data_IF_588191013671
#
_entry.id   IF_588191013671
#
_cell.length_a   1.000
_cell.length_b   1.000
_cell.length_c   1.000
_cell.angle_alpha   90.00
_cell.angle_beta   90.00
_cell.angle_gamma   90.00
#
_symmetry.space_group_name_H-M   'P 1'
#
loop_
_entity.id
_entity.type
_entity.pdbx_description
1 polymer ?
#
# COMPACT_ATOMS: atom_id res chain seq x y z
N UNK A 1 -9.54 23.74 30.88
CA UNK A 1 -8.60 23.01 29.45
C UNK A 1 -9.81 22.12 28.60
N UNK A 2 -11.03 23.16 27.91
CA UNK A 2 -11.63 22.53 27.25
C UNK A 2 -11.08 21.29 26.42
N UNK A 3 -11.10 19.93 26.53
CA UNK A 3 -10.61 18.91 25.50
C UNK A 3 -11.31 19.39 23.95
N UNK A 4 -10.60 20.02 22.91
CA UNK A 4 -10.96 20.37 21.73
C UNK A 4 -10.77 18.72 21.61
N UNK A 5 -12.33 18.31 20.97
CA UNK A 5 -12.30 16.71 19.93
C UNK A 5 -12.23 16.70 18.84
N UNK A 6 -10.76 16.32 18.57
CA UNK A 6 -10.08 15.89 17.34
C UNK A 6 -11.20 15.66 16.12
N UNK A 7 -11.99 16.90 15.55
CA UNK A 7 -13.09 16.07 14.69
C UNK A 7 -12.59 15.09 13.40
N UNK A 8 -13.23 14.59 13.19
CA UNK A 8 -12.61 13.25 12.79
C UNK A 8 -12.30 13.43 10.75
N UNK A 9 -11.51 13.29 10.39
CA UNK A 9 -11.30 14.05 9.35
C UNK A 9 -12.31 12.56 7.97
N UNK A 10 -13.18 12.75 7.31
CA UNK A 10 -13.94 11.61 6.80
C UNK A 10 -13.06 11.91 5.40
N UNK A 11 -12.12 12.52 4.66
CA UNK A 11 -11.59 13.02 3.40
C UNK A 11 -10.97 11.47 3.53
N UNK A 12 -9.60 11.25 5.04
CA UNK A 12 -8.80 10.46 5.29
C UNK A 12 -9.29 9.05 5.40
N UNK A 13 -10.48 8.71 5.64
CA UNK A 13 -11.27 7.75 5.76
C UNK A 13 -11.65 7.18 4.39
N UNK A 14 -12.62 8.25 3.71
CA UNK A 14 -12.20 7.93 2.33
C UNK A 14 -11.13 7.17 1.63
N UNK A 15 -9.88 8.05 1.81
CA UNK A 15 -8.94 7.38 1.24
C UNK A 15 -8.06 6.23 1.68
N UNK A 16 -8.62 5.68 2.93
CA UNK A 16 -8.17 4.35 3.31
C UNK A 16 -9.41 3.72 2.89
N UNK A 17 -10.42 3.73 2.67
CA UNK A 17 -11.36 3.34 1.78
C UNK A 17 -10.95 2.48 0.59
N UNK A 18 -10.70 3.69 -0.01
CA UNK A 18 -9.98 3.27 -1.54
C UNK A 18 -8.85 2.60 -2.11
N UNK A 19 -8.33 2.83 -1.08
CA UNK A 19 -6.61 2.03 -0.70
C UNK A 19 -6.93 0.63 -0.68
N UNK A 20 -7.91 0.64 -0.18
CA UNK A 20 -8.35 -1.00 0.15
C UNK A 20 -9.11 -1.40 -0.81
N UNK A 21 -9.73 -0.50 -1.90
CA UNK A 21 -10.32 -1.36 -2.99
C UNK A 21 -9.14 -1.66 -4.01
N UNK A 22 -8.65 -0.69 -4.14
CA UNK A 22 -7.29 -0.59 -5.02
C UNK A 22 -6.45 -1.58 -5.01
N UNK A 23 -6.13 -2.20 -3.62
CA UNK A 23 -5.26 -3.38 -3.08
C UNK A 23 -6.40 -4.20 -4.11
N UNK A 24 -7.58 -4.69 -3.99
CA UNK A 24 -8.33 -5.45 -4.27
C UNK A 24 -7.96 -5.72 -5.73
N UNK A 25 -8.06 -4.48 -6.50
CA UNK A 25 -8.24 -3.87 -7.87
C UNK A 25 -6.78 -4.86 -8.37
N UNK A 26 -5.60 -4.22 -7.48
CA UNK A 26 -4.30 -4.68 -7.68
C UNK A 26 -3.99 -6.54 -7.90
N UNK A 27 -4.74 -7.00 -7.28
CA UNK A 27 -4.85 -8.39 -6.57
C UNK A 27 -5.75 -9.28 -8.21
N UNK A 28 -6.72 -8.59 -8.36
CA UNK A 28 -7.60 -9.08 -9.59
C UNK A 28 -7.04 -8.84 -10.80
N UNK A 29 -6.13 -7.67 -11.19
CA UNK A 29 -6.08 -7.41 -12.65
C UNK A 29 -4.71 -8.40 -12.91
N UNK A 30 -3.85 -8.53 -12.04
CA UNK A 30 -2.23 -9.39 -12.23
C UNK A 30 -3.09 -11.20 -12.52
N UNK A 31 -3.92 -11.25 -12.22
CA UNK A 31 -4.76 -12.87 -12.37
C UNK A 31 -4.47 -13.27 -14.19
N UNK A 32 -5.03 -11.71 -14.72
CA UNK A 32 -5.29 -11.86 -16.19
C UNK A 32 -3.98 -11.55 -17.01
N UNK A 33 -2.76 -11.21 -16.71
CA UNK A 33 -1.44 -10.63 -16.95
C UNK A 33 -0.53 -11.95 -17.60
N UNK A 34 -1.05 -13.39 -16.85
CA UNK A 34 0.00 -14.23 -17.45
C UNK A 34 -0.65 -14.88 -18.60
N UNK A 35 -1.47 -14.10 -19.48
CA UNK A 35 -1.56 -15.06 -21.35
C UNK A 35 -1.72 -13.84 -21.96
N UNK A 36 -1.51 -12.99 -21.92
CA UNK A 36 -1.62 -11.48 -22.61
C UNK A 36 -0.43 -11.10 -23.24
N UNK A 37 -0.10 -11.05 -23.94
CA UNK A 37 1.04 -10.65 -25.29
C UNK A 37 1.70 -8.63 -24.57
N UNK A 38 2.59 -9.08 -24.51
CA UNK A 38 3.14 -7.25 -24.09
C UNK A 38 2.75 -6.33 -25.00
N UNK A 39 2.19 -5.11 -24.13
CA UNK A 39 2.21 -3.72 -24.93
C UNK A 39 0.50 -4.36 -26.04
N UNK A 40 0.12 -5.19 -25.91
CA UNK A 40 -1.34 -5.80 -26.55
C UNK A 40 -2.38 -4.69 -26.08
N UNK A 41 -3.59 -4.55 -26.42
CA UNK A 41 -4.75 -3.84 -25.72
C UNK A 41 -5.21 -4.30 -24.82
N UNK A 42 -5.13 -5.30 -24.75
CA UNK A 42 -5.56 -5.84 -22.96
C UNK A 42 -4.54 -5.52 -22.09
N UNK A 43 -3.10 -5.71 -22.21
CA UNK A 43 -2.05 -5.19 -21.80
C UNK A 43 -2.32 -3.98 -20.80
N UNK A 44 -2.49 -3.49 -21.85
CA UNK A 44 -2.75 -1.77 -21.63
C UNK A 44 -3.22 -1.54 -20.82
N UNK A 45 -4.60 -2.10 -20.70
CA UNK A 45 -5.70 -1.75 -19.66
C UNK A 45 -5.43 -2.27 -18.53
N UNK A 46 -4.73 -3.31 -18.46
CA UNK A 46 -3.94 -3.69 -16.94
C UNK A 46 -2.86 -2.60 -16.53
N UNK A 47 -1.59 -2.96 -17.82
CA UNK A 47 -1.05 -1.18 -17.25
C UNK A 47 -1.65 -0.34 -16.40
N UNK A 48 -2.64 0.33 -17.14
CA UNK A 48 -3.28 1.30 -17.08
C UNK A 48 -4.24 0.98 -15.11
N UNK A 49 -4.43 0.30 -15.12
CA UNK A 49 -4.85 0.12 -13.79
C UNK A 49 -4.09 0.12 -12.83
N UNK A 50 -2.66 -0.40 -13.34
CA UNK A 50 -1.51 -0.64 -11.90
C UNK A 50 -1.42 -0.18 -12.09
N UNK A 51 -1.35 0.76 -12.70
CA UNK A 51 -0.50 2.88 -12.23
C UNK A 51 -1.11 3.74 -11.76
N UNK A 52 -2.43 3.31 -12.11
CA UNK A 52 -3.34 3.86 -11.23
C UNK A 52 -3.52 3.42 -9.48
N UNK A 53 -3.36 2.39 -9.81
CA UNK A 53 -3.60 2.03 -8.14
C UNK A 53 -2.59 1.71 -7.08
N UNK A 54 -1.39 1.91 -8.23
CA UNK A 54 0.74 1.37 -7.13
C UNK A 54 0.30 1.95 -6.13
N UNK A 55 -0.01 3.04 -5.59
CA UNK A 55 -0.05 4.21 -4.57
C UNK A 55 -0.29 3.39 -3.43
N UNK A 56 -1.37 2.37 -3.02
CA UNK A 56 -2.52 2.24 -1.99
C UNK A 56 -1.57 1.63 -1.05
N UNK A 57 -0.44 0.82 -0.90
CA UNK A 57 0.23 0.26 -0.12
C UNK A 57 1.03 1.54 0.73
N UNK A 58 1.32 2.48 -0.01
CA UNK A 58 2.24 3.77 0.18
C UNK A 58 1.57 4.51 1.42
N UNK A 59 -0.01 4.43 0.57
CA UNK A 59 -1.30 5.85 1.33
C UNK A 59 -1.15 4.80 3.19
N UNK A 60 -1.53 3.61 2.97
CA UNK A 60 -1.81 2.57 4.40
C UNK A 60 -0.62 2.89 5.02
N UNK A 61 0.86 3.17 4.72
CA UNK A 61 1.79 3.43 5.35
C UNK A 61 1.71 4.69 6.50
N UNK A 62 0.99 5.71 4.93
CA UNK A 62 1.09 7.54 5.30
C UNK A 62 0.07 7.24 6.51
N UNK A 63 -1.08 7.29 6.33
CA UNK A 63 -2.40 6.71 7.54
C UNK A 63 -1.94 6.61 8.66
N UNK A 64 -1.12 5.40 8.79
CA UNK A 64 -0.79 4.69 9.82
C UNK A 64 0.24 5.59 10.71
N UNK A 65 1.54 6.20 9.87
CA UNK A 65 2.49 7.67 10.69
C UNK A 65 1.67 8.83 10.84
N UNK A 66 0.82 8.87 10.41
CA UNK A 66 -0.48 10.46 10.65
C UNK A 66 -0.48 10.22 11.92
N UNK A 67 -1.43 9.11 12.09
CA UNK A 67 -1.97 8.80 13.28
C UNK A 67 -1.11 8.28 14.81
N UNK A 68 -0.40 7.50 14.31
CA UNK A 68 0.67 6.86 15.76
C UNK A 68 2.35 8.10 16.30
N UNK A 69 2.46 8.96 14.92
CA UNK A 69 3.12 9.77 15.24
C UNK A 69 2.82 10.85 15.75
N UNK A 70 1.58 11.27 15.76
CA UNK A 70 1.01 12.58 16.12
C UNK A 70 1.05 12.88 17.97
N UNK A 71 1.66 13.79 18.42
CA UNK A 71 1.23 13.93 19.74
C UNK A 71 0.21 13.96 20.41
N UNK A 72 -0.50 14.41 20.18
CA UNK A 72 -2.09 14.45 20.58
C UNK A 72 -2.64 13.20 20.62
N UNK A 73 -2.24 11.79 20.13
CA UNK A 73 -2.64 10.82 20.84
C UNK A 73 -1.29 10.03 21.07
N UNK A 74 -0.57 10.46 22.26
CA UNK A 74 0.68 9.75 22.71
C UNK A 74 -0.04 8.72 23.18
N UNK A 75 0.20 7.56 22.84
CA UNK A 75 -0.25 6.42 23.69
C UNK A 75 0.77 5.47 23.67
N UNK A 76 0.83 5.25 25.23
CA UNK A 76 2.10 4.41 25.50
C UNK A 76 3.06 3.49 24.95
N UNK A 77 4.45 3.57 24.87
CA UNK A 77 5.25 2.24 24.39
C UNK A 77 4.37 0.70 24.66
N UNK A 78 3.85 0.95 26.20
CA UNK A 78 3.04 -0.45 26.61
C UNK A 78 1.75 -0.95 25.82
N UNK A 79 1.47 0.05 25.40
CA UNK A 79 -0.21 -0.20 25.10
C UNK A 79 0.08 -0.30 23.48
N UNK A 80 1.39 0.64 23.01
CA UNK A 80 1.15 0.09 21.59
C UNK A 80 1.77 -1.62 21.18
N UNK A 81 2.78 -1.96 22.13
CA UNK A 81 2.78 -3.23 21.97
C UNK A 81 1.77 -4.59 22.51
N UNK A 82 1.35 -4.27 23.51
CA UNK A 82 0.24 -4.95 23.96
C UNK A 82 -1.50 -5.01 23.14
N UNK A 83 -1.71 -4.02 22.55
CA UNK A 83 -2.76 -3.53 21.81
C UNK A 83 -2.71 -3.97 20.26
N UNK A 84 -1.90 -2.87 20.11
CA UNK A 84 -1.74 -3.06 18.64
C UNK A 84 -0.70 -4.03 17.46
N UNK A 85 0.56 -4.19 18.26
CA UNK A 85 1.55 -5.14 17.70
C UNK A 85 0.83 -6.39 17.81
N UNK A 86 0.24 -7.00 19.28
CA UNK A 86 -0.12 -8.23 19.57
C UNK A 86 -1.72 -8.61 18.57
N UNK A 87 -2.55 -7.49 18.53
CA UNK A 87 -3.39 -7.39 17.68
C UNK A 87 -2.81 -8.07 15.90
N UNK A 88 -2.05 -7.13 15.70
CA UNK A 88 -1.25 -7.61 14.31
C UNK A 88 -0.67 -8.90 13.89
N UNK A 89 0.08 -9.36 15.26
CA UNK A 89 0.46 -10.68 15.34
C UNK A 89 -0.27 -11.40 15.40
N UNK A 90 -1.09 -11.36 16.17
CA UNK A 90 -2.86 -12.33 16.38
C UNK A 90 -3.57 -12.89 15.25
N UNK A 91 -3.65 -11.42 14.41
CA UNK A 91 -4.23 -11.67 12.89
C UNK A 91 -3.40 -12.29 11.85
N UNK A 92 -1.99 -12.03 11.80
CA UNK A 92 -0.99 -12.59 11.09
C UNK A 92 -1.24 -14.18 11.15
N UNK A 93 -0.70 -14.69 13.01
CA UNK A 93 -0.95 -15.99 13.15
C UNK A 93 -2.20 -16.82 12.49
N UNK A 94 -3.67 -16.09 12.85
CA UNK A 94 -4.83 -17.08 12.48
C UNK A 94 -4.95 -16.92 10.73
N UNK A 95 -4.90 -16.06 10.40
CA UNK A 95 -4.76 -15.62 8.80
C UNK A 95 -3.83 -16.72 8.35
N UNK A 96 -2.79 -16.60 8.29
CA UNK A 96 -1.60 -17.41 8.14
C UNK A 96 -2.19 -19.10 8.08
N UNK A 97 -2.97 -19.05 9.49
CA UNK A 97 -3.35 -21.03 9.64
C UNK A 97 -4.68 -20.67 8.73
N UNK A 98 -5.46 -20.07 9.01
CA UNK A 98 -6.46 -20.46 7.32
C UNK A 98 -6.27 -20.63 6.19
N UNK A 99 -5.21 -19.54 5.65
CA UNK A 99 -4.66 -19.93 4.04
C UNK A 99 -3.90 -21.19 4.10
N UNK A 100 -2.97 -21.35 5.09
CA UNK A 100 -2.05 -22.69 4.81
C UNK A 100 -3.00 -24.07 5.02
N UNK A 101 -3.97 -23.85 6.02
CA UNK A 101 -5.29 -24.58 6.38
C UNK A 101 -6.07 -25.18 5.08
N UNK A 102 -6.14 -23.92 4.55
CA UNK A 102 -6.90 -24.01 3.17
C UNK A 102 -5.84 -24.95 1.82
N UNK A 103 -4.96 -24.37 1.95
CA UNK A 103 -4.46 -24.80 0.62
C UNK A 103 -3.64 -26.42 0.97
N UNK A 104 -3.66 -26.78 2.32
CA UNK A 104 -3.37 -28.47 2.39
C UNK A 104 -4.54 -29.30 2.46
N UNK A 105 -5.75 -28.40 2.36
CA UNK A 105 -6.75 -29.54 2.16
C UNK A 105 -7.02 -29.18 0.77
N UNK A 106 -6.84 -28.56 0.05
CA UNK A 106 -7.41 -28.60 -1.91
C UNK A 106 -6.20 -29.08 -2.04
N UNK A 107 -5.23 -29.52 -1.47
CA UNK A 107 -3.69 -29.38 -2.24
C UNK A 107 -3.85 -30.83 -1.83
N UNK A 108 -4.36 -31.78 -1.09
CA UNK A 108 -3.84 -33.31 -0.14
C UNK A 108 -2.47 -33.15 0.70
N UNK A 109 -1.78 -32.15 0.72
CA UNK A 109 -0.28 -31.71 1.66
C UNK A 109 -0.58 -32.08 2.78
N UNK A 110 0.61 -32.63 3.49
CA UNK A 110 0.45 -33.33 5.47
C UNK A 110 0.53 -31.74 5.80
N UNK A 111 1.05 -31.92 6.83
CA UNK A 111 1.69 -31.48 8.42
C UNK A 111 2.71 -30.61 8.47
N UNK A 112 3.60 -31.04 7.34
CA UNK A 112 4.78 -30.01 7.45
C UNK A 112 4.66 -29.12 6.35
N UNK A 113 4.16 -28.92 5.27
CA UNK A 113 3.35 -28.09 4.05
C UNK A 113 2.79 -27.21 4.86
N UNK A 114 1.67 -27.70 6.01
CA UNK A 114 0.93 -26.93 6.47
C UNK A 114 2.00 -25.58 7.42
N UNK A 115 2.82 -26.42 8.35
CA UNK A 115 3.57 -25.46 8.96
C UNK A 115 4.43 -24.75 8.52
N UNK A 116 5.26 -25.08 7.08
CA UNK A 116 5.89 -23.99 6.34
C UNK A 116 5.06 -22.86 5.64
N UNK A 117 3.93 -23.32 5.21
CA UNK A 117 2.94 -22.33 4.69
C UNK A 117 2.23 -20.98 5.87
N UNK A 118 2.52 -21.94 7.14
CA UNK A 118 1.79 -21.02 8.15
C UNK A 118 2.76 -20.06 8.76
N UNK A 119 4.40 -20.71 8.27
CA UNK A 119 5.00 -19.81 8.82
C UNK A 119 5.70 -18.98 7.78
N UNK A 120 5.42 -19.20 6.70
CA UNK A 120 5.78 -17.79 5.36
C UNK A 120 4.87 -16.94 5.48
N UNK A 121 3.60 -17.34 6.07
CA UNK A 121 2.28 -16.46 5.34
C UNK A 121 1.76 -16.67 4.55
N UNK A 122 0.59 -16.03 3.70
CA UNK A 122 -0.19 -16.17 2.25
C UNK A 122 0.75 -14.61 1.47
N UNK A 123 0.99 -14.65 0.31
CA UNK A 123 2.00 -13.65 -0.20
C UNK A 123 1.62 -12.52 -0.38
N UNK A 124 0.48 -11.67 0.19
CA UNK A 124 -0.23 -10.60 0.85
C UNK A 124 0.30 -10.13 2.11
N UNK A 125 0.48 -10.74 2.69
CA UNK A 125 0.52 -10.51 4.21
C UNK A 125 1.94 -9.73 4.51
N UNK A 126 2.65 -9.67 3.24
CA UNK A 126 4.07 -9.30 4.14
C UNK A 126 4.24 -8.02 4.64
N UNK A 127 2.78 -7.27 4.15
CA UNK A 127 2.27 -6.15 4.54
C UNK A 127 2.14 -5.68 6.34
N UNK A 128 1.49 -6.92 6.75
CA UNK A 128 1.37 -7.24 8.03
C UNK A 128 3.00 -7.18 8.98
N UNK A 129 3.97 -7.80 8.62
CA UNK A 129 4.94 -8.06 8.58
C UNK A 129 5.67 -6.51 8.75
N UNK A 130 5.43 -5.75 7.75
CA UNK A 130 6.31 -4.35 8.02
C UNK A 130 5.72 -3.32 8.78
N UNK A 131 4.21 -3.76 8.89
CA UNK A 131 3.58 -2.64 9.84
C UNK A 131 3.90 -2.99 11.27
N UNK A 132 4.26 -4.12 11.40
CA UNK A 132 4.96 -4.71 13.08
C UNK A 132 6.08 -3.97 13.24
N UNK A 133 6.64 -4.18 12.31
CA UNK A 133 8.11 -3.63 12.48
C UNK A 133 7.97 -2.27 12.08
N UNK A 134 7.40 -1.26 11.69
CA UNK A 134 7.24 0.01 11.73
C UNK A 134 6.62 0.27 13.36
N UNK A 135 5.47 -0.43 13.36
CA UNK A 135 4.97 -0.25 14.64
C UNK A 135 6.14 -0.34 16.10
N UNK A 136 6.43 -1.29 16.46
CA UNK A 136 8.20 -1.50 16.91
C UNK A 136 8.92 0.05 17.04
N UNK A 137 9.09 0.27 15.81
CA UNK A 137 10.41 1.37 16.17
C UNK A 137 9.33 3.30 16.12
N UNK A 138 8.05 2.70 16.43
CA UNK A 138 7.38 4.25 16.95
C UNK A 138 8.20 5.11 17.54
N UNK A 139 8.37 4.36 19.18
CA UNK A 139 8.91 5.03 19.91
C UNK A 139 10.18 6.28 19.84
N UNK A 140 11.12 5.64 18.71
CA UNK A 140 12.20 6.20 18.57
C UNK A 140 11.84 7.10 17.56
N UNK A 141 10.76 6.76 16.08
CA UNK A 141 10.06 7.97 15.54
C UNK A 141 9.35 8.84 16.25
N UNK A 142 9.21 9.10 17.41
CA UNK A 142 8.26 9.98 17.93
C UNK A 142 9.36 10.68 18.23
N UNK A 143 10.70 10.42 18.73
CA UNK A 143 12.15 11.32 19.14
C UNK A 143 12.40 12.20 17.87
N UNK A 144 12.47 11.94 16.73
CA UNK A 144 12.86 12.17 15.57
C UNK A 144 12.00 13.42 15.05
N UNK A 145 10.39 13.09 15.12
CA UNK A 145 9.13 14.07 14.72
C UNK A 145 8.70 14.78 16.04
N UNK A 146 9.35 14.95 17.06
CA UNK A 146 8.95 16.15 18.17
C UNK A 146 9.74 17.55 17.67
N UNK A 147 10.64 17.11 16.41
CA UNK A 147 11.88 18.51 16.19
C UNK A 147 10.94 18.72 14.27
N UNK A 148 10.16 19.56 13.65
CA UNK A 148 10.43 19.87 12.19
C UNK A 148 11.55 19.91 11.62
N UNK A 149 12.46 20.19 11.88
CA UNK A 149 13.96 19.84 11.77
C UNK A 149 14.84 18.61 11.00
N UNK A 150 14.57 18.10 13.03
CA UNK A 150 14.53 16.86 12.28
C UNK A 150 14.06 15.81 11.62
N UNK A 151 12.84 16.06 11.53
CA UNK A 151 11.51 15.09 10.82
C UNK A 151 12.28 15.36 9.15
N UNK A 152 12.28 16.42 8.93
CA UNK A 152 12.59 16.95 7.48
C UNK A 152 14.35 16.32 7.37
N UNK A 153 14.98 16.63 7.94
CA UNK A 153 16.36 16.06 7.56
C UNK A 153 16.09 14.33 7.80
N UNK A 154 15.69 13.90 8.23
CA UNK A 154 14.83 12.11 8.32
C UNK A 154 14.60 12.01 6.46
N UNK A 155 13.60 12.83 6.47
CA UNK A 155 12.91 12.81 4.90
C UNK A 155 14.02 13.19 3.94
N UNK A 156 14.84 14.24 4.04
CA UNK A 156 15.95 14.32 3.23
C UNK A 156 16.71 13.36 2.62
N UNK A 157 17.29 12.54 3.66
CA UNK A 157 17.97 10.96 3.91
C UNK A 157 17.45 9.67 3.37
N UNK A 158 16.09 9.91 3.88
CA UNK A 158 15.59 8.88 3.47
C UNK A 158 15.02 8.72 1.65
N UNK A 159 14.35 10.25 1.34
CA UNK A 159 14.54 10.41 -0.02
C UNK A 159 15.83 9.85 -0.78
N UNK A 160 17.02 10.49 -0.62
CA UNK A 160 18.26 10.57 -1.26
C UNK A 160 18.52 9.09 -1.59
N UNK A 161 18.29 7.92 -0.52
CA UNK A 161 18.58 6.83 -0.06
C UNK A 161 17.68 5.79 -0.65
N UNK A 162 16.53 6.11 -0.62
CA UNK A 162 15.26 5.10 -1.23
C UNK A 162 14.94 5.31 -2.38
N UNK A 163 14.76 6.95 -2.76
CA UNK A 163 14.29 7.22 -4.07
C UNK A 163 15.25 7.55 -5.31
N UNK A 164 16.34 8.36 -4.86
CA UNK A 164 17.33 9.04 -6.20
C UNK A 164 18.32 8.09 -5.94
N UNK A 165 18.91 7.76 -5.11
CA UNK A 165 20.25 7.48 -5.72
C UNK A 165 19.98 5.74 -5.95
N UNK A 166 19.02 4.86 -5.62
CA UNK A 166 19.04 3.29 -5.50
C UNK A 166 18.03 3.36 -6.87
N UNK A 167 16.80 4.39 -7.06
CA UNK A 167 15.59 3.99 -7.99
C UNK A 167 16.51 5.04 -9.49
N UNK A 168 17.10 6.19 -8.84
CA UNK A 168 17.87 6.89 -9.89
C UNK A 168 18.93 6.19 -10.91
N UNK A 169 19.74 5.34 -9.97
CA UNK A 169 20.67 4.93 -10.69
C UNK A 169 20.08 3.20 -11.67
N UNK A 170 19.03 2.54 -11.50
CA UNK A 170 18.00 1.81 -11.64
C UNK A 170 17.63 2.19 -12.91
N UNK A 171 17.19 3.49 -13.17
CA UNK A 171 16.64 4.02 -13.81
C UNK A 171 17.51 4.49 -15.25
N UNK A 172 18.70 5.11 -14.86
CA UNK A 172 19.72 5.49 -15.98
C UNK A 172 20.37 4.20 -16.81
N UNK A 173 20.66 2.95 -16.21
CA UNK A 173 21.36 1.71 -16.68
C UNK A 173 19.70 1.11 -17.17
N UNK A 174 18.68 1.61 -17.45
CA UNK A 174 17.65 1.15 -18.96
C UNK A 174 18.45 2.02 -19.76
N UNK A 175 18.95 2.84 -19.94
CA UNK A 175 19.49 3.49 -21.32
C UNK A 175 21.14 2.75 -21.44
N UNK A 176 21.64 3.11 -22.95
CA UNK A 176 22.85 2.60 -23.42
C UNK A 176 23.38 3.31 -23.51
N UNK A 177 24.35 3.54 -22.11
CA UNK A 177 25.54 4.73 -21.80
C UNK A 177 26.52 4.20 -22.02
N UNK A 178 27.88 5.04 -22.75
CA UNK A 178 29.24 4.99 -22.34
C UNK A 178 29.42 4.25 -21.55
N UNK A 179 30.33 3.56 -20.90
CA UNK A 179 31.07 2.82 -19.82
C UNK A 179 29.65 2.33 -18.57
N UNK A 180 28.25 1.74 -19.10
CA UNK A 180 27.53 1.17 -18.40
C UNK A 180 28.01 0.38 -17.33
N UNK A 181 29.27 0.21 -17.43
CA UNK A 181 30.18 -1.10 -16.32
C UNK A 181 30.16 -0.53 -15.18
N UNK A 182 30.91 1.33 -15.75
CA UNK A 182 30.88 2.30 -14.70
C UNK A 182 29.83 2.53 -13.81
N UNK A 183 29.02 2.62 -14.41
CA UNK A 183 26.89 2.76 -13.60
C UNK A 183 26.66 1.87 -12.76
N UNK A 184 26.84 0.19 -13.37
CA UNK A 184 26.41 -0.84 -12.73
C UNK A 184 27.48 -0.91 -11.41
N UNK A 185 28.64 -0.83 -11.38
CA UNK A 185 29.71 -0.95 -9.91
C UNK A 185 29.34 0.01 -8.97
N UNK A 186 28.96 1.41 -9.73
CA UNK A 186 28.58 2.32 -8.51
C UNK A 186 26.88 1.77 -8.52
N UNK A 187 25.89 1.66 -9.12
CA UNK A 187 24.87 1.12 -8.18
C UNK A 187 25.29 -0.16 -7.21
N UNK A 188 25.78 -1.14 -7.73
CA UNK A 188 26.60 -2.41 -6.96
C UNK A 188 26.88 -2.14 -5.34
N UNK A 189 27.91 -0.43 -5.56
CA UNK A 189 28.35 0.26 -3.91
C UNK A 189 27.27 0.90 -3.67
N UNK A 190 26.53 1.57 -4.33
CA UNK A 190 24.90 2.02 -3.52
C UNK A 190 23.91 1.25 -3.14
N UNK A 191 23.60 -0.32 -3.62
CA UNK A 191 23.07 -1.15 -3.45
C UNK A 191 23.81 -1.64 -1.70
N UNK A 192 24.78 -1.53 -1.46
CA UNK A 192 25.51 -2.08 0.02
C UNK A 192 25.01 -0.62 1.07
N UNK A 193 24.66 0.80 0.59
CA UNK A 193 24.26 1.17 1.20
C UNK A 193 22.72 1.32 1.58
N UNK A 194 22.08 1.13 1.02
CA UNK A 194 20.65 0.94 1.06
C UNK A 194 20.13 -0.31 1.71
N UNK A 195 19.53 0.17 3.06
CA UNK A 195 19.11 -1.38 4.16
C UNK A 195 17.37 -1.16 3.22
N UNK A 196 17.34 -1.37 2.32
CA UNK A 196 16.19 -2.28 1.59
C UNK A 196 14.50 -1.14 2.12
N UNK A 197 13.83 -2.61 1.41
CA UNK A 197 12.44 -2.43 1.31
C UNK A 197 11.63 -1.52 2.44
N UNK A 198 12.37 -2.34 3.38
CA UNK A 198 11.67 -1.52 4.89
C UNK A 198 12.01 0.26 5.33
N UNK A 199 12.99 0.32 4.88
CA UNK A 199 13.09 2.40 4.72
C UNK A 199 11.84 3.04 3.74
N UNK A 200 11.22 2.32 2.37
CA UNK A 200 10.38 3.00 2.00
C UNK A 200 9.06 3.36 2.95
N UNK A 201 8.90 1.93 3.06
CA UNK A 201 7.68 1.74 4.22
C UNK A 201 8.17 2.93 5.34
N UNK A 202 9.08 3.11 5.82
CA UNK A 202 9.23 4.11 7.25
C UNK A 202 9.38 5.90 6.73
N UNK A 203 9.71 5.58 5.11
CA UNK A 203 10.22 7.09 4.63
C UNK A 203 8.49 7.82 4.51
N UNK A 204 7.44 6.43 3.97
CA UNK A 204 6.17 7.18 3.80
C UNK A 204 5.60 6.86 4.97
N UNK A 205 5.55 6.00 5.99
CA UNK A 205 5.35 6.25 7.39
C UNK A 205 5.36 7.83 7.81
N UNK A 206 6.58 8.35 7.62
CA UNK A 206 7.37 9.57 8.85
C UNK A 206 6.73 10.94 7.84
N UNK A 207 6.31 10.95 6.21
CA UNK A 207 6.38 11.43 5.45
C UNK A 207 4.85 11.80 6.02
N UNK A 208 4.28 10.36 5.62
CA UNK A 208 2.29 10.90 6.10
C UNK A 208 2.30 12.06 7.44
N UNK A 209 3.00 11.42 8.62
CA UNK A 209 3.23 12.11 9.58
C UNK A 209 3.33 14.12 9.23
N UNK A 210 4.36 13.76 8.55
CA UNK A 210 5.03 15.07 8.46
C UNK A 210 3.82 16.07 7.28
N UNK A 211 3.11 15.44 6.74
CA UNK A 211 2.34 15.87 5.79
C UNK A 211 0.91 16.29 6.71
N UNK A 212 1.13 15.40 7.60
CA UNK A 212 -0.33 15.45 8.54
C UNK A 212 -0.53 17.04 9.13
N UNK A 213 0.77 16.94 9.82
CA UNK A 213 1.33 18.39 11.11
C UNK A 213 1.61 19.51 10.30
N UNK A 214 2.12 19.35 9.37
CA UNK A 214 2.36 20.57 8.62
C UNK A 214 2.03 20.71 7.34
N UNK A 215 1.05 22.11 7.39
CA UNK A 215 0.28 22.23 6.20
C UNK A 215 1.28 23.11 4.80
N UNK A 216 0.72 22.77 4.44
CA UNK A 216 1.78 23.32 2.56
C UNK A 216 0.99 24.60 2.05
N UNK A 217 2.08 24.98 1.73
CA UNK A 217 1.30 26.72 1.32
C UNK A 217 0.63 26.09 -0.31
N UNK A 218 -0.56 26.87 -0.69
CA UNK A 218 -1.49 26.90 -1.73
C UNK A 218 -0.66 26.28 -2.71
N UNK A 219 0.65 27.33 -3.37
CA UNK A 219 1.44 26.98 -4.59
C UNK A 219 1.98 25.77 -4.66
N UNK A 220 2.54 24.63 -3.09
CA UNK A 220 2.80 24.23 -3.01
C UNK A 220 2.43 22.61 -3.60
N UNK A 221 1.22 22.96 -2.40
CA UNK A 221 0.14 22.32 -2.94
C UNK A 221 -0.34 22.34 -4.68
N UNK A 222 -0.65 22.90 -4.89
CA UNK A 222 -1.03 22.97 -6.61
C UNK A 222 -0.14 22.33 -7.49
N UNK A 223 1.38 22.30 -6.95
CA UNK A 223 2.60 21.78 -7.63
C UNK A 223 2.44 20.53 -7.48
N UNK A 224 2.53 19.62 -6.43
CA UNK A 224 2.49 18.76 -5.73
C UNK A 224 1.07 18.04 -6.91
N UNK A 225 -0.18 18.66 -6.47
CA UNK A 225 -1.23 18.00 -6.88
C UNK A 225 -1.09 17.76 -8.72
N UNK A 226 -0.35 18.48 -9.70
CA UNK A 226 0.10 18.62 -10.36
C UNK A 226 1.20 17.17 -10.73
N UNK A 227 2.13 16.98 -10.08
CA UNK A 227 3.25 16.39 -10.09
C UNK A 227 2.48 15.01 -9.89
N UNK A 228 1.91 14.50 -9.09
CA UNK A 228 1.10 13.74 -8.59
C UNK A 228 0.89 12.96 -9.99
N UNK A 229 -0.54 13.86 -10.95
CA UNK A 229 -1.11 13.49 -12.02
C UNK A 229 -0.03 13.25 -13.10
N UNK A 230 1.20 14.11 -13.19
CA UNK A 230 2.34 13.51 -14.10
C UNK A 230 2.76 12.23 -14.23
N UNK A 231 2.72 12.23 -12.38
CA UNK A 231 3.78 10.80 -11.49
C UNK A 231 2.61 9.69 -12.02
N UNK A 232 1.32 10.01 -12.41
CA UNK A 232 0.80 8.53 -13.05
C UNK A 232 0.88 8.50 -14.27
N UNK A 233 0.45 9.31 -14.84
CA UNK A 233 1.01 8.85 -16.75
C UNK A 233 2.33 8.69 -16.98
N UNK A 234 3.27 9.03 -16.19
CA UNK A 234 4.50 8.68 -16.38
C UNK A 234 5.20 7.34 -16.47
N UNK A 235 4.59 6.76 -14.89
CA UNK A 235 4.16 5.42 -14.51
C UNK A 235 3.95 4.65 -15.02
N UNK A 236 2.79 4.61 -15.92
CA UNK A 236 1.89 4.02 -17.05
C UNK A 236 2.73 4.07 -18.19
N UNK A 237 3.26 5.10 -18.58
CA UNK A 237 4.38 5.51 -19.84
C UNK A 237 5.42 4.56 -19.55
N UNK A 238 6.11 4.81 -18.67
CA UNK A 238 7.43 4.36 -18.61
C UNK A 238 7.41 2.42 -18.02
N UNK A 239 6.04 2.11 -17.46
CA UNK A 239 6.02 0.64 -17.59
C UNK A 239 5.83 0.11 -19.15
N UNK A 240 4.87 1.04 -19.71
CA UNK A 240 4.84 -0.10 -20.90
C UNK A 240 5.97 0.11 -21.57
N UNK A 241 6.84 1.57 -21.75
CA UNK A 241 8.09 1.04 -22.66
C UNK A 241 9.25 0.16 -22.26
N UNK A 242 9.39 0.31 -20.79
CA UNK A 242 10.47 -0.68 -20.41
C UNK A 242 9.83 -2.41 -20.44
N UNK A 243 8.68 -2.11 -20.34
CA UNK A 243 8.00 -4.24 -20.62
C UNK A 243 8.00 -4.18 -22.31
N UNK A 244 7.84 -3.41 -22.84
CA UNK A 244 8.19 -3.65 -24.63
C UNK A 244 9.32 -3.69 -24.67
N UNK A 245 10.86 -3.30 -24.14
CA UNK A 245 12.22 -3.41 -24.16
C UNK A 245 12.48 -4.72 -23.36
N UNK A 246 11.73 -5.04 -22.99
CA UNK A 246 12.13 -6.32 -21.99
C UNK A 246 11.88 -7.58 -22.65
N UNK A 247 10.56 -7.56 -23.39
CA UNK A 247 9.69 -8.74 -23.21
C UNK A 247 9.18 -9.51 -22.40
N UNK A 248 9.14 -8.37 -20.88
CA UNK A 248 8.12 -8.88 -20.08
C UNK A 248 7.95 -8.05 -19.41
N UNK A 249 6.82 -8.12 -18.44
CA UNK A 249 6.55 -7.15 -17.66
C UNK A 249 7.26 -6.68 -16.26
N UNK A 250 7.51 -5.09 -16.46
CA UNK A 250 8.08 -4.46 -15.57
C UNK A 250 7.82 -4.01 -14.36
N UNK A 251 8.08 -4.44 -13.30
CA UNK A 251 7.25 -3.58 -11.77
C UNK A 251 8.39 -2.33 -11.29
N UNK A 252 9.42 -1.96 -12.09
CA UNK A 252 9.99 -0.93 -11.65
C UNK A 252 10.13 0.10 -11.07
N UNK A 253 8.81 1.14 -12.46
CA UNK A 253 7.69 1.78 -12.15
C UNK A 253 6.83 2.07 -10.93
N UNK A 254 6.27 0.64 -10.88
CA UNK A 254 4.78 0.53 -10.04
C UNK A 254 5.36 0.43 -8.70
N UNK A 255 6.44 -0.12 -8.17
CA UNK A 255 7.05 -0.25 -6.96
C UNK A 255 6.57 1.08 -6.10
N UNK A 256 6.48 0.53 -4.69
CA UNK A 256 6.38 1.25 -3.93
C UNK A 256 7.12 2.37 -3.16
N UNK A 257 8.33 2.00 -3.46
CA UNK A 257 10.02 2.81 -3.64
C UNK A 257 9.35 3.90 -4.83
N UNK A 258 9.43 3.84 -6.11
CA UNK A 258 9.05 4.85 -7.05
C UNK A 258 9.22 6.20 -6.90
N UNK A 259 9.15 7.10 -7.31
CA UNK A 259 9.19 8.34 -7.03
C UNK A 259 8.05 8.37 -7.73
N UNK A 260 7.68 7.95 -8.42
CA UNK A 260 5.99 8.62 -9.01
C UNK A 260 5.05 8.30 -8.30
N UNK A 261 5.18 6.54 -8.00
CA UNK A 261 4.16 6.10 -6.50
C UNK A 261 4.54 7.05 -5.89
N UNK A 262 5.80 7.31 -4.51
CA UNK A 262 5.42 8.39 -3.62
C UNK A 262 4.90 9.54 -4.03
N UNK A 263 4.95 10.34 -5.09
CA UNK A 263 4.75 11.44 -5.37
C UNK A 263 3.27 11.52 -5.54
N UNK A 264 2.37 10.52 -6.27
CA UNK A 264 1.00 10.25 -6.44
C UNK A 264 0.41 10.37 -5.48
N UNK A 265 1.35 9.31 -4.28
CA UNK A 265 0.72 8.92 -2.58
C UNK A 265 0.20 10.39 -1.77
N UNK A 266 1.46 11.09 -1.79
CA UNK A 266 1.77 12.10 -1.18
C UNK A 266 0.62 12.69 -1.63
N UNK A 267 0.52 13.25 -3.03
CA UNK A 267 -1.02 13.85 -3.59
C UNK A 267 -2.52 13.52 -3.28
N UNK A 268 -2.35 12.61 -3.23
CA UNK A 268 -4.04 11.83 -2.91
C UNK A 268 -3.85 11.69 -1.05
N UNK A 269 -2.80 11.57 -0.98
CA UNK A 269 -3.02 11.95 1.19
C UNK A 269 -3.63 13.44 1.20
N UNK A 270 -2.98 14.46 0.25
CA UNK A 270 -3.17 16.08 0.69
C UNK A 270 -4.20 16.37 0.26
N UNK A 271 -5.00 15.90 -1.10
CA UNK A 271 -5.83 15.85 -0.85
C UNK A 271 -6.98 15.47 -0.37
N UNK A 272 -7.19 14.22 -0.03
CA UNK A 272 -8.12 13.88 0.72
C UNK A 272 -7.99 14.05 2.48
N UNK A 273 -6.80 14.33 2.72
CA UNK A 273 -6.67 15.48 4.17
C UNK A 273 -7.16 17.17 4.10
N UNK A 274 -7.36 17.44 2.63
CA UNK A 274 -7.96 18.80 1.98
C UNK A 274 -9.77 18.60 2.38
N UNK A 275 -9.91 17.27 2.23
CA UNK A 275 -11.69 17.34 1.67
C UNK A 275 -12.12 17.65 2.88
N UNK A 276 -12.82 18.96 3.10
CA UNK A 276 -13.99 19.33 4.07
C UNK A 276 -15.43 18.53 3.91
N UNK A 277 -15.36 17.30 4.47
CA UNK A 277 -16.58 16.68 3.78
C UNK A 277 -17.58 16.54 5.10
N UNK A 278 -18.57 17.00 5.21
CA UNK A 278 -19.88 16.90 6.10
C UNK A 278 -21.05 15.91 5.93
N UNK A 279 -20.67 14.76 6.09
CA UNK A 279 -21.42 13.62 5.41
C UNK A 279 -22.95 13.84 6.84
N UNK A 280 -24.02 13.27 6.16
CA UNK A 280 -25.29 13.13 7.18
C UNK A 280 -24.78 11.88 7.65
N UNK A 281 -25.77 12.08 9.04
CA UNK A 281 -25.77 10.71 10.10
C UNK A 281 -25.28 9.56 9.51
N UNK A 282 -26.50 8.96 8.12
CA UNK A 282 -26.38 7.82 7.44
C UNK A 282 -25.06 7.09 6.81
N UNK A 283 -24.42 8.37 5.90
CA UNK A 283 -23.40 8.09 5.22
C UNK A 283 -22.28 8.15 6.01
N UNK A 284 -22.30 8.54 7.63
CA UNK A 284 -21.23 8.76 8.55
C UNK A 284 -20.57 7.49 9.04
N UNK A 285 -22.24 6.67 9.34
CA UNK A 285 -21.90 5.49 10.05
C UNK A 285 -21.98 4.60 9.11
N UNK A 286 -21.79 4.52 8.01
CA UNK A 286 -21.66 4.01 6.49
C UNK A 286 -19.79 3.56 6.37
N UNK A 287 -19.48 5.34 6.32
CA UNK A 287 -17.96 5.13 6.16
C UNK A 287 -17.10 4.79 7.06
N UNK A 288 -17.66 5.26 8.66
CA UNK A 288 -17.23 4.38 9.60
C UNK A 288 -17.24 3.47 9.44
N UNK A 289 -18.05 2.27 9.27
CA UNK A 289 -18.31 0.98 9.10
C UNK A 289 -17.24 0.41 8.27
N UNK A 290 -17.25 0.92 7.19
CA UNK A 290 -16.75 0.19 5.38
C UNK A 290 -14.85 0.69 6.23
N UNK A 291 -14.94 1.92 6.67
CA UNK A 291 -13.44 2.32 7.24
C UNK A 291 -12.67 1.27 8.25
N UNK A 292 -13.33 1.21 9.08
CA UNK A 292 -12.96 0.11 10.34
C UNK A 292 -13.01 -1.50 9.81
N UNK A 293 -13.49 -1.49 8.56
CA UNK A 293 -13.39 -3.22 7.86
C UNK A 293 -12.39 -3.12 7.00
N UNK A 294 -11.48 -2.29 6.63
CA UNK A 294 -10.71 -2.00 5.62
C UNK A 294 -9.42 -3.03 5.73
N UNK A 295 -9.52 -3.17 7.05
CA UNK A 295 -8.15 -4.16 7.30
C UNK A 295 -8.55 -5.83 7.26
N UNK A 296 -9.70 -5.83 7.38
CA UNK A 296 -10.56 -7.07 7.63
C UNK A 296 -10.45 -7.36 5.85
N UNK A 297 -10.95 -6.82 5.42
CA UNK A 297 -11.36 -6.71 3.57
C UNK A 297 -9.64 -6.86 3.56
N UNK A 298 -8.62 -6.21 3.17
CA UNK A 298 -7.21 -6.39 3.25
C UNK A 298 -6.96 -8.31 3.86
N UNK A 299 -7.25 -8.35 4.66
CA UNK A 299 -7.13 -10.55 5.05
C UNK A 299 -7.76 -11.09 4.31
N UNK A 300 -9.20 -10.97 4.26
CA UNK A 300 -10.14 -11.69 3.18
C UNK A 300 -9.84 -12.19 1.61
N UNK A 301 -9.72 -11.17 1.25
CA UNK A 301 -9.95 -10.87 -0.44
C UNK A 301 -8.91 -11.62 -0.86
N UNK A 302 -8.00 -12.08 -0.19
CA UNK A 302 -7.19 -13.08 -1.83
C UNK A 302 -8.01 -14.45 -1.31
N UNK A 303 -8.79 -15.08 0.16
CA UNK A 303 -9.21 -16.13 -0.08
C UNK A 303 -10.47 -15.73 -0.81
N UNK A 304 -11.19 -15.10 -0.94
CA UNK A 304 -12.62 -14.72 -1.83
C UNK A 304 -11.81 -14.66 -3.34
N UNK A 305 -11.18 -14.14 -4.28
CA UNK A 305 -10.32 -13.94 -5.31
C UNK A 305 -9.76 -15.36 -5.65
N UNK A 306 -9.01 -16.09 -4.89
CA UNK A 306 -8.90 -17.38 -4.92
C UNK A 306 -9.99 -18.85 -5.01
N UNK A 307 -10.99 -18.51 -4.26
CA UNK A 307 -12.18 -19.47 -4.71
C UNK A 307 -13.22 -19.29 -6.16
N UNK A 308 -12.77 -17.42 -6.61
CA UNK A 308 -13.51 -17.50 -7.84
C UNK A 308 -12.85 -17.71 -9.13
N UNK A 309 -13.39 -18.78 -9.96
CA UNK A 309 -12.75 -19.51 -11.22
C UNK A 309 -13.63 -18.26 -12.28
N UNK A 310 -12.45 -17.58 -12.54
CA UNK A 310 -12.60 -16.44 -13.62
C UNK A 310 -12.04 -16.16 -15.15
N UNK A 311 -12.60 -16.83 -15.60
CA UNK A 311 -12.29 -16.29 -17.08
C UNK A 311 -12.70 -14.63 -17.19
N UNK A 312 -11.92 -14.45 -17.60
CA UNK A 312 -11.46 -13.35 -18.17
C UNK A 312 -11.85 -12.74 -19.70
N UNK A 313 -12.48 -11.62 -20.19
CA UNK A 313 -12.54 -11.42 -21.87
C UNK A 313 -11.35 -10.97 -22.41
N UNK A 314 -10.96 -11.41 -23.52
CA UNK A 314 -10.00 -10.66 -23.98
C UNK A 314 -9.97 -9.69 -25.32
N UNK A 315 -10.96 -8.97 -24.99
CA UNK A 315 -11.40 -7.86 -25.39
C UNK A 315 -10.86 -6.35 -24.25
N UNK A 316 -10.38 -5.55 -24.91
CA UNK A 316 -9.75 -4.44 -24.11
C UNK A 316 -11.33 -3.74 -23.19
N UNK A 317 -11.94 -3.49 -23.99
CA UNK A 317 -13.41 -3.14 -22.89
C UNK A 317 -13.88 -4.33 -22.29
N UNK A 318 -13.64 -5.04 -22.33
CA UNK A 318 -15.09 -6.24 -21.42
C UNK A 318 -13.80 -6.39 -20.66
N UNK A 319 -13.34 -6.35 -20.94
CA UNK A 319 -11.96 -6.81 -19.69
C UNK A 319 -11.57 -5.74 -18.69
N UNK A 320 -12.00 -4.29 -18.90
CA UNK A 320 -11.53 -3.32 -18.21
C UNK A 320 -13.34 -3.54 -16.84
N UNK A 321 -14.48 -3.57 -17.56
CA UNK A 321 -15.52 -4.08 -17.08
C UNK A 321 -15.54 -5.34 -15.94
N UNK A 322 -14.80 -6.23 -16.57
CA UNK A 322 -14.57 -7.66 -16.15
C UNK A 322 -13.85 -7.30 -14.76
N UNK A 323 -13.00 -6.60 -14.69
CA UNK A 323 -11.95 -6.70 -13.90
C UNK A 323 -12.48 -5.57 -12.51
N UNK A 324 -12.67 -4.42 -12.98
CA UNK A 324 -13.96 -3.69 -12.20
C UNK A 324 -15.05 -4.15 -10.92
N UNK A 325 -15.68 -4.90 -11.82
CA UNK A 325 -16.82 -5.72 -11.29
C UNK A 325 -16.16 -7.17 -10.69
N UNK A 326 -15.38 -7.52 -11.27
CA UNK A 326 -14.93 -8.85 -10.22
C UNK A 326 -14.19 -7.98 -8.44
N UNK A 327 -13.33 -6.58 -9.02
CA UNK A 327 -13.01 -6.07 -8.17
C UNK A 327 -13.88 -5.66 -6.63
N UNK A 328 -14.66 -5.28 -7.53
CA UNK A 328 -15.99 -4.40 -6.91
C UNK A 328 -16.77 -6.09 -6.20
N UNK A 329 -17.19 -7.14 -6.50
CA UNK A 329 -17.58 -8.42 -6.14
C UNK A 329 -16.80 -8.82 -5.03
N UNK A 330 -15.27 -9.10 -5.28
CA UNK A 330 -14.08 -9.29 -4.21
C UNK A 330 -14.45 -8.41 -3.00
N UNK A 331 -14.68 -7.34 -3.44
CA UNK A 331 -14.18 -6.21 -2.14
C UNK A 331 -15.31 -6.29 -1.62
N UNK A 332 -16.63 -6.20 -1.52
CA UNK A 332 -18.15 -6.55 -0.97
C UNK A 332 -17.85 -7.37 -0.18
N UNK A 333 -17.77 -8.69 -1.19
CA UNK A 333 -17.38 -10.13 -0.41
C UNK A 333 -17.13 -10.30 0.75
N UNK A 334 -15.87 -9.50 0.75
CA UNK A 334 -14.79 -9.37 1.71
C UNK A 334 -15.14 -8.90 2.86
N UNK A 335 -15.84 -7.44 2.38
CA UNK A 335 -16.14 -6.22 3.16
C UNK A 335 -16.98 -6.98 4.57
N UNK A 336 -18.63 -7.79 3.43
CA UNK A 336 -19.52 -9.30 4.28
C UNK A 336 -18.93 -9.53 5.68
N UNK A 337 -17.73 -10.55 5.29
CA UNK A 337 -17.02 -11.00 5.76
C UNK A 337 -16.83 -10.46 6.70
N UNK A 338 -15.92 -9.32 6.43
CA UNK A 338 -15.15 -8.62 7.74
C UNK A 338 -16.08 -8.13 8.87
N UNK A 339 -17.51 -7.56 8.61
CA UNK A 339 -18.71 -6.93 9.28
C UNK A 339 -19.04 -8.18 9.68
N UNK A 340 -19.31 -9.53 9.73
CA UNK A 340 -19.58 -10.71 10.08
C UNK A 340 -18.61 -10.81 11.34
N UNK A 341 -17.47 -11.36 10.70
CA UNK A 341 -16.39 -11.69 11.96
C UNK A 341 -16.18 -10.24 13.10
N UNK A 342 -16.80 -9.15 12.81
CA UNK A 342 -16.56 -7.95 13.67
C UNK A 342 -17.80 -8.15 15.03
N UNK A 343 -18.72 -8.66 15.04
CA UNK A 343 -19.51 -9.24 15.54
C UNK A 343 -19.41 -10.12 16.37
N UNK A 344 -18.69 -11.65 16.07
CA UNK A 344 -17.90 -12.37 17.00
C UNK A 344 -16.93 -12.49 17.90
N UNK A 345 -16.78 -12.29 19.78
CA UNK A 345 -16.14 -11.76 20.24
C UNK A 345 -14.93 -12.07 19.85
N UNK A 346 -14.29 -13.01 19.89
CA UNK A 346 -13.02 -13.82 19.53
C UNK A 346 -12.40 -13.61 18.09
N UNK A 347 -13.39 -13.26 17.07
CA UNK A 347 -12.51 -12.99 15.83
C UNK A 347 -12.46 -11.61 15.43
N UNK A 348 -13.14 -10.64 16.12
CA UNK A 348 -13.27 -8.95 16.02
C UNK A 348 -11.18 -8.94 16.33
N UNK A 349 -10.81 -9.71 17.01
CA UNK A 349 -9.30 -9.22 17.32
C UNK A 349 -8.69 -9.31 16.37
N UNK A 350 -9.08 -10.14 15.48
CA UNK A 350 -7.95 -10.74 14.03
C UNK A 350 -8.47 -9.96 12.71
N UNK A 351 -9.23 -9.10 12.87
CA UNK A 351 -9.52 -8.39 11.65
C UNK A 351 -9.47 -6.67 11.92
#
# INVERSE_FOLDING_TARGET
METKTVERNWGLDLLRILAAFTVVMLHVSPQAYLDVEIASAPWNVMNAITGLCCWNVSAFFMLSGAFLLSPQKAMSTRTLYRKNIARLAAAFVFWSAVYALTYCLLRGKGKWTFLNELLRGHYHMWFVFTLISLYAVVPLLRKITESKKATEYFLLIGFLFTSLIGRGLNFALLFDWPHKDVLQSLQSACAQLNPYRGLTALYAFVLGHYLMAYPLPKAARRLLYAAGCLSCLMTIWLTRWHSAALQATSSVFTSGASLGVLTMTAALFVFFKALRLTPGAKAQRALLLVSKCTFGVYLVHALVLERLDIAYPVAAGALLLSIVGVSLLVFLASLAISVAMSRIPGLKKVI
#
